data_IF_360897669352
#
_entry.id   IF_360897669352
#
_cell.length_a   1.000
_cell.length_b   1.000
_cell.length_c   1.000
_cell.angle_alpha   90.00
_cell.angle_beta   90.00
_cell.angle_gamma   90.00
#
_symmetry.space_group_name_H-M   'P 1'
#
loop_
_entity.id
_entity.type
_entity.pdbx_description
1 polymer ?
#
# COMPACT_ATOMS: atom_id res chain seq x y z
N UNK A 1 13.40 -12.57 -12.05
CA UNK A 1 14.12 -12.70 -11.10
C UNK A 1 13.63 -13.88 -10.17
N UNK A 2 12.88 -13.72 -9.26
CA UNK A 2 12.78 -13.99 -7.89
C UNK A 2 11.69 -15.21 -8.28
N UNK A 3 10.25 -15.25 -8.83
CA UNK A 3 9.31 -15.84 -9.74
C UNK A 3 9.82 -17.03 -9.94
N UNK A 4 11.33 -16.96 -11.12
CA UNK A 4 11.58 -18.45 -11.81
C UNK A 4 12.34 -18.67 -10.73
N UNK A 5 13.01 -18.52 -9.85
CA UNK A 5 13.88 -19.16 -8.72
C UNK A 5 13.10 -19.73 -7.74
N UNK A 6 11.81 -19.28 -7.64
CA UNK A 6 11.16 -19.25 -6.17
C UNK A 6 9.82 -20.48 -6.63
N UNK A 7 9.65 -20.38 -8.04
CA UNK A 7 8.01 -20.90 -8.77
C UNK A 7 6.95 -20.46 -7.50
N UNK A 8 7.01 -19.16 -7.65
CA UNK A 8 5.70 -18.66 -6.55
C UNK A 8 5.41 -17.06 -7.52
N UNK A 9 4.31 -17.12 -7.27
CA UNK A 9 3.82 -15.52 -8.02
C UNK A 9 3.85 -14.44 -6.63
N UNK A 10 4.86 -13.95 -6.77
CA UNK A 10 5.26 -12.59 -5.91
C UNK A 10 4.50 -11.19 -6.47
N UNK A 11 3.52 -10.55 -5.88
CA UNK A 11 2.08 -10.19 -5.51
C UNK A 11 2.77 -8.27 -5.06
N UNK A 12 3.13 -7.13 -5.16
CA UNK A 12 2.83 -6.15 -4.67
C UNK A 12 1.81 -5.21 -4.90
N UNK A 13 0.86 -5.26 -3.72
CA UNK A 13 0.34 -4.19 -3.48
C UNK A 13 0.64 -2.39 -3.43
N UNK A 14 -0.07 -1.79 -4.05
CA UNK A 14 -0.13 -0.44 -3.50
C UNK A 14 -0.58 0.12 -2.38
N UNK A 15 0.36 0.87 -1.74
CA UNK A 15 -0.55 1.23 -0.44
C UNK A 15 -0.62 2.61 -1.02
N UNK A 16 -0.64 3.42 -0.27
CA UNK A 16 -1.20 5.11 0.05
C UNK A 16 -0.25 5.77 -0.41
N UNK A 17 1.00 5.60 0.14
CA UNK A 17 2.34 6.52 -0.05
C UNK A 17 2.72 6.37 -2.07
N UNK A 18 2.14 5.25 -2.02
CA UNK A 18 2.79 4.68 -3.78
C UNK A 18 1.76 5.56 -4.39
N UNK A 19 0.23 5.63 -4.04
CA UNK A 19 -0.79 6.02 -4.29
C UNK A 19 -0.30 7.54 -4.64
N UNK A 20 -0.46 8.52 -3.63
CA UNK A 20 0.25 9.70 -3.14
C UNK A 20 1.06 9.78 -4.19
N UNK A 21 2.27 9.25 -4.39
CA UNK A 21 3.50 9.39 -5.01
C UNK A 21 3.21 9.43 -6.68
N UNK A 22 2.67 8.44 -6.94
CA UNK A 22 1.64 8.58 -8.44
C UNK A 22 0.90 9.67 -8.92
N UNK A 23 -0.26 9.97 -8.05
CA UNK A 23 -0.71 11.60 -8.23
C UNK A 23 -0.06 12.52 -8.09
N UNK A 24 0.92 12.74 -7.34
CA UNK A 24 2.01 13.58 -7.11
C UNK A 24 2.76 13.75 -8.60
N UNK A 25 3.10 13.08 -9.28
CA UNK A 25 4.11 12.92 -10.35
C UNK A 25 2.66 13.29 -11.48
N UNK A 26 1.63 13.77 -11.54
CA UNK A 26 0.43 13.97 -12.52
C UNK A 26 -0.35 15.42 -11.76
N UNK A 27 0.78 16.33 -11.05
CA UNK A 27 0.10 17.74 -10.42
C UNK A 27 -0.30 18.40 -11.37
N UNK A 28 0.27 18.38 -12.93
CA UNK A 28 0.08 19.15 -13.48
C UNK A 28 -1.36 19.20 -14.50
N UNK A 29 -1.84 18.16 -13.41
CA UNK A 29 -3.45 17.69 -13.93
C UNK A 29 -4.33 18.19 -12.88
N UNK A 30 -3.72 18.03 -11.69
CA UNK A 30 -4.88 19.10 -10.35
C UNK A 30 -5.69 20.33 -10.77
N UNK A 31 -6.67 20.35 -10.63
CA UNK A 31 -7.46 21.66 -10.97
C UNK A 31 -7.00 22.97 -9.55
N UNK A 32 -6.42 22.14 -8.71
CA UNK A 32 -5.72 23.02 -7.53
C UNK A 32 -3.90 21.95 -7.33
N UNK A 33 -3.04 22.54 -7.83
CA UNK A 33 -2.04 21.96 -7.61
C UNK A 33 -1.16 21.84 -6.37
N UNK A 34 -1.29 23.10 -6.20
CA UNK A 34 -0.81 23.65 -4.58
C UNK A 34 -1.05 23.17 -3.55
N UNK A 35 -2.30 23.00 -3.61
CA UNK A 35 -3.13 23.01 -2.45
C UNK A 35 -2.80 21.44 -2.29
N UNK A 36 -3.50 20.65 -3.10
CA UNK A 36 -3.09 19.39 -3.52
C UNK A 36 -1.83 18.68 -3.37
N UNK A 37 -0.42 19.49 -3.62
CA UNK A 37 0.77 19.39 -3.24
C UNK A 37 0.88 19.60 -1.89
N UNK A 38 0.95 20.57 -1.30
CA UNK A 38 0.69 20.67 0.50
C UNK A 38 0.25 19.52 1.12
N UNK A 39 -1.24 19.52 0.45
CA UNK A 39 -1.59 18.24 1.31
C UNK A 39 -0.65 16.53 1.53
N UNK A 40 -0.53 16.44 0.07
CA UNK A 40 0.53 15.25 -0.14
C UNK A 40 1.96 15.20 0.48
N UNK A 41 2.38 16.49 0.54
CA UNK A 41 3.92 16.70 1.23
C UNK A 41 3.51 16.47 3.16
N UNK A 42 2.35 17.17 3.56
CA UNK A 42 2.05 16.69 5.34
C UNK A 42 1.79 15.15 5.28
N UNK A 43 1.40 14.91 4.13
CA UNK A 43 0.82 13.39 4.49
C UNK A 43 2.29 12.07 3.94
N UNK A 44 3.22 12.50 4.30
CA UNK A 44 4.50 11.78 3.92
C UNK A 44 5.19 11.67 2.47
N UNK A 45 4.58 12.36 1.40
CA UNK A 45 5.03 12.95 0.20
C UNK A 45 6.65 13.34 0.64
N UNK A 46 6.86 14.32 1.20
CA UNK A 46 8.15 14.93 1.63
C UNK A 46 8.82 14.00 1.76
N UNK A 47 9.79 12.90 2.77
CA UNK A 47 10.65 12.55 2.11
C UNK A 47 10.86 11.86 0.86
N UNK A 48 9.96 10.93 0.62
CA UNK A 48 10.20 10.45 -0.91
C UNK A 48 10.82 11.77 -2.14
N UNK A 49 9.94 12.39 -2.17
CA UNK A 49 10.36 13.62 -2.74
C UNK A 49 11.86 14.23 -2.58
N UNK A 50 12.82 14.39 -1.34
CA UNK A 50 13.69 14.32 -1.24
C UNK A 50 15.01 12.79 -1.41
N UNK A 51 13.81 11.39 -1.31
CA UNK A 51 14.86 10.78 -1.25
C UNK A 51 15.42 10.52 -3.30
N UNK A 52 14.18 11.27 -3.96
CA UNK A 52 14.80 11.12 -5.70
C UNK A 52 14.89 12.61 -6.25
N UNK A 53 16.00 13.17 -5.11
CA UNK A 53 16.56 14.39 -5.42
C UNK A 53 15.84 15.66 -5.53
N UNK A 54 14.24 15.62 -5.23
CA UNK A 54 13.69 17.14 -5.18
C UNK A 54 13.66 17.75 -3.91
N UNK A 55 13.49 19.34 -3.81
CA UNK A 55 13.06 19.81 -3.68
C UNK A 55 11.38 20.08 -3.07
N UNK A 56 10.83 19.97 -1.95
CA UNK A 56 9.27 20.42 -1.69
C UNK A 56 9.07 21.28 -1.22
N UNK A 57 10.01 22.52 -1.16
CA UNK A 57 9.21 24.04 -1.44
C UNK A 57 9.47 24.34 -2.38
N UNK A 58 10.61 23.81 -3.36
CA UNK A 58 10.46 24.10 -4.86
C UNK A 58 9.55 23.76 -5.98
N UNK A 59 8.78 22.78 -5.40
CA UNK A 59 7.59 22.08 -5.81
C UNK A 59 6.59 23.05 -5.77
N UNK A 60 6.26 23.37 -4.38
CA UNK A 60 5.10 24.50 -3.82
C UNK A 60 5.63 25.87 -4.68
N UNK A 61 6.80 26.27 -5.00
CA UNK A 61 6.48 27.67 -5.70
C UNK A 61 6.56 26.78 -7.33
N UNK A 62 6.56 25.90 -7.57
CA UNK A 62 6.39 25.52 -9.60
C UNK A 62 4.95 25.33 -9.20
N UNK A 63 4.35 25.10 -8.48
CA UNK A 63 2.87 24.46 -8.33
C UNK A 63 1.93 26.10 -8.90
N UNK A 64 2.63 27.19 -7.97
CA UNK A 64 1.70 28.46 -7.54
C UNK A 64 2.14 29.22 -9.34
N UNK A 65 3.36 28.52 -9.71
CA UNK A 65 3.81 29.30 -11.36
C UNK A 65 3.22 28.73 -12.70
N UNK A 66 2.65 27.95 -12.32
CA UNK A 66 1.44 27.33 -13.21
C UNK A 66 2.06 25.79 -13.71
N UNK A 67 1.48 25.49 -14.78
CA UNK A 67 1.68 24.03 -15.38
C UNK A 67 2.82 23.69 -15.84
N UNK A 68 3.42 24.66 -16.49
CA UNK A 68 4.87 24.48 -17.13
C UNK A 68 6.28 24.37 -16.13
N UNK A 69 5.82 25.11 -15.57
CA UNK A 69 6.72 25.11 -14.40
C UNK A 69 6.87 23.57 -13.61
N UNK A 70 5.74 23.23 -12.80
CA UNK A 70 5.05 22.19 -12.03
C UNK A 70 5.33 20.62 -12.86
N UNK A 71 5.34 20.49 -14.34
CA UNK A 71 5.68 19.97 -15.32
C UNK A 71 6.99 19.39 -15.35
N UNK A 72 7.88 20.37 -15.06
CA UNK A 72 9.07 20.54 -14.95
C UNK A 72 10.13 19.79 -13.74
N UNK A 73 9.22 20.57 -12.68
CA UNK A 73 9.41 19.68 -11.59
C UNK A 73 9.28 17.84 -11.27
N UNK A 74 7.81 17.82 -11.49
CA UNK A 74 7.69 16.49 -11.41
C UNK A 74 8.43 15.39 -12.49
N UNK A 75 8.72 16.17 -13.91
CA UNK A 75 9.47 15.37 -14.83
C UNK A 75 11.09 15.12 -13.69
N UNK A 76 12.07 16.14 -13.47
CA UNK A 76 12.79 16.03 -12.43
C UNK A 76 12.58 14.97 -11.43
N UNK A 77 11.68 14.78 -10.93
CA UNK A 77 11.51 13.28 -9.96
C UNK A 77 11.29 12.18 -10.40
N UNK A 78 10.48 12.48 -11.77
CA UNK A 78 10.56 11.33 -12.63
C UNK A 78 12.15 10.44 -13.27
N UNK A 79 12.82 11.41 -13.54
CA UNK A 79 14.28 11.63 -13.53
C UNK A 79 15.22 10.35 -12.70
N UNK A 80 14.41 11.37 -11.76
CA UNK A 80 15.29 10.58 -9.79
C UNK A 80 14.57 9.26 -9.89
N UNK A 81 13.83 9.04 -10.24
CA UNK A 81 12.94 7.13 -9.84
C UNK A 81 14.21 6.53 -11.18
N UNK A 82 14.04 7.02 -12.62
CA UNK A 82 15.15 6.01 -13.25
C UNK A 82 16.73 5.84 -12.82
N UNK A 83 17.17 6.80 -12.13
CA UNK A 83 18.16 6.39 -11.90
C UNK A 83 18.69 5.08 -10.62
N UNK A 84 17.65 5.02 -10.06
CA UNK A 84 17.33 3.79 -9.06
C UNK A 84 17.20 2.96 -9.50
N UNK A 85 17.76 1.82 -9.85
CA UNK A 85 17.40 0.27 -10.54
C UNK A 85 16.33 -0.32 -9.95
N UNK A 86 15.35 -0.74 -10.90
CA UNK A 86 14.12 -1.73 -10.43
C UNK A 86 13.05 -0.44 -9.41
N UNK A 87 13.71 0.55 -9.62
CA UNK A 87 11.89 1.54 -9.14
C UNK A 87 10.84 1.34 -10.24
N UNK A 88 11.25 1.87 -11.11
CA UNK A 88 10.57 2.19 -12.68
C UNK A 88 9.61 1.20 -12.28
N UNK A 89 10.44 -0.49 -12.45
CA UNK A 89 10.02 -1.69 -12.89
C UNK A 89 8.72 -1.92 -11.47
N UNK A 90 9.17 -1.95 -10.16
CA UNK A 90 8.44 -1.97 -9.03
C UNK A 90 7.32 -1.16 -8.88
N UNK A 91 7.27 0.46 -9.65
CA UNK A 91 5.79 1.21 -9.94
C UNK A 91 5.15 0.66 -11.01
N UNK A 92 5.92 0.01 -11.81
CA UNK A 92 4.80 -1.10 -13.22
C UNK A 92 4.03 -2.28 -12.71
N UNK A 93 4.70 -2.67 -11.67
CA UNK A 93 4.43 -3.99 -11.09
C UNK A 93 3.18 -4.27 -10.15
N UNK A 94 2.83 -2.76 -9.18
CA UNK A 94 1.93 -3.22 -8.07
C UNK A 94 0.75 -3.19 -8.57
N UNK A 95 0.16 -3.60 -7.75
CA UNK A 95 -1.45 -4.35 -8.02
C UNK A 95 -1.98 -3.40 -7.17
N UNK A 96 -3.70 -2.79 -7.45
CA UNK A 96 -4.50 -2.67 -6.14
C UNK A 96 -4.82 -3.70 -5.48
N UNK A 97 -5.08 -4.97 -5.72
CA UNK A 97 -5.76 -5.69 -4.71
C UNK A 97 -4.91 -7.05 -5.38
N UNK A 98 -5.12 -8.14 -4.58
CA UNK A 98 -5.24 -9.58 -4.91
C UNK A 98 -5.73 -10.48 -4.66
N UNK A 99 -6.08 -11.73 -5.58
CA UNK A 99 -6.98 -12.37 -5.32
C UNK A 99 -6.25 -14.00 -4.96
N UNK A 100 -6.83 -14.71 -4.25
CA UNK A 100 -6.44 -16.14 -4.46
C UNK A 100 -7.22 -17.09 -5.19
N UNK A 101 -7.06 -17.59 -6.03
CA UNK A 101 -8.12 -18.27 -7.08
C UNK A 101 -7.91 -19.64 -6.69
N UNK A 102 -9.44 -20.34 -6.33
CA UNK A 102 -9.38 -21.17 -5.55
C UNK A 102 -10.89 -21.72 -6.02
N UNK A 103 -11.11 -21.35 -7.40
CA UNK A 103 -12.20 -21.96 -8.06
C UNK A 103 -12.62 -23.38 -8.54
N UNK A 104 -11.14 -23.78 -8.42
CA UNK A 104 -11.28 -25.79 -8.76
C UNK A 104 -10.98 -26.04 -7.58
N UNK A 105 -11.47 -25.64 -6.50
CA UNK A 105 -11.53 -26.36 -5.25
C UNK A 105 -13.09 -25.95 -3.99
N UNK A 106 -13.73 -26.67 -3.14
CA UNK A 106 -14.53 -26.08 -2.15
C UNK A 106 -13.68 -24.94 -1.63
N UNK A 107 -12.46 -24.27 -2.03
CA UNK A 107 -11.99 -23.28 -0.71
C UNK A 107 -12.67 -22.14 -1.39
N UNK A 108 -12.32 -21.18 -0.27
CA UNK A 108 -12.88 -19.73 0.29
C UNK A 108 -11.70 -18.75 -0.42
N UNK A 109 -12.24 -18.47 -1.54
CA UNK A 109 -11.04 -17.03 -1.66
C UNK A 109 -10.59 -16.23 -1.09
N UNK A 110 -9.95 -15.68 -0.38
CA UNK A 110 -9.23 -14.23 -0.36
C UNK A 110 -8.85 -13.09 -0.98
N UNK A 111 -9.06 -12.06 -0.36
CA UNK A 111 -9.07 -10.87 -1.10
C UNK A 111 -7.98 -9.89 -0.17
N UNK A 112 -6.84 -9.77 -0.67
CA UNK A 112 -5.98 -9.09 -0.03
C UNK A 112 -5.48 -7.37 -0.79
N UNK A 113 -5.86 -6.86 0.24
CA UNK A 113 -6.18 -5.25 0.00
C UNK A 113 -4.65 -4.63 0.89
N UNK A 114 -4.20 -3.15 0.48
CA UNK A 114 -3.54 -2.49 1.13
C UNK A 114 -4.64 -1.71 2.72
N UNK A 115 -5.17 -1.14 2.43
CA UNK A 115 -5.86 -0.35 3.82
C UNK A 115 -7.71 -0.88 3.87
N UNK A 116 -8.38 -1.20 2.89
CA UNK A 116 -9.61 -1.65 2.99
C UNK A 116 -10.32 -2.11 1.85
N UNK A 117 -11.84 -2.43 1.89
CA UNK A 117 -12.24 -2.63 0.24
C UNK A 117 -13.92 -1.95 0.62
N UNK A 118 -14.54 -1.37 -0.18
CA UNK A 118 -16.19 -1.07 0.28
C UNK A 118 -17.27 -2.77 0.02
N UNK A 119 -17.59 -3.26 0.71
CA UNK A 119 -18.39 -4.64 0.27
C UNK A 119 -19.42 -4.34 -1.20
N UNK A 120 -20.32 -3.23 -0.81
CA UNK A 120 -21.28 -3.00 -1.60
C UNK A 120 -20.98 -2.34 -3.20
N UNK A 121 -19.36 -1.67 -2.88
CA UNK A 121 -19.28 -0.76 -4.49
C UNK A 121 -18.42 -1.71 -5.32
N UNK A 122 -18.70 -1.99 -6.89
CA UNK A 122 -18.11 -2.82 -7.28
C UNK A 122 -16.35 -2.46 -7.39
N UNK A 123 -15.62 -4.02 -7.45
CA UNK A 123 -14.29 -3.59 -7.41
C UNK A 123 -13.05 -2.72 -8.10
N UNK A 124 -13.67 -2.64 -9.34
CA UNK A 124 -13.40 -1.40 -10.24
C UNK A 124 -13.63 -0.24 -9.96
N UNK A 125 -14.28 0.00 -9.15
CA UNK A 125 -15.40 1.41 -8.00
C UNK A 125 -14.68 1.99 -7.28
N UNK A 126 -13.70 1.31 -6.64
CA UNK A 126 -13.62 0.93 -5.42
C UNK A 126 -13.10 2.49 -4.58
N UNK A 127 -12.09 3.23 -5.46
CA UNK A 127 -11.48 4.60 -5.28
C UNK A 127 -10.34 4.57 -4.60
N UNK A 128 -10.79 5.28 -3.51
CA UNK A 128 -9.42 5.46 -2.47
C UNK A 128 -9.82 4.73 -1.42
N UNK A 129 -10.33 3.47 -1.50
CA UNK A 129 -11.14 3.04 0.04
C UNK A 129 -9.77 1.73 0.00
N UNK A 130 -9.31 1.30 -1.26
CA UNK A 130 -8.11 0.62 -1.35
C UNK A 130 -7.25 1.19 -0.46
N UNK A 131 -7.15 2.59 -0.42
CA UNK A 131 -5.48 2.58 0.02
C UNK A 131 -5.59 3.74 1.24
N UNK A 132 -6.65 4.28 1.56
CA UNK A 132 -6.96 4.95 2.32
C UNK A 132 -7.89 4.18 4.00
N UNK A 133 -8.56 3.11 2.85
CA UNK A 133 -9.24 2.44 4.54
C UNK A 133 -10.87 2.87 4.09
N UNK A 134 -11.49 2.14 4.91
CA UNK A 134 -13.13 2.86 5.23
C UNK A 134 -13.22 2.34 5.93
N UNK A 135 -14.59 2.69 6.86
CA UNK A 135 -15.40 2.77 8.09
C UNK A 135 -15.79 1.22 7.88
N UNK A 136 -15.67 0.42 9.41
CA UNK A 136 -16.05 -0.47 9.46
C UNK A 136 -15.47 -1.62 9.05
N UNK A 137 -14.63 -1.84 8.76
CA UNK A 137 -13.81 -3.08 8.01
C UNK A 137 -13.89 -4.67 8.88
N UNK A 138 -13.67 -3.94 10.18
CA UNK A 138 -13.40 -4.74 11.08
C UNK A 138 -14.72 -5.52 11.54
N UNK A 139 -15.95 -5.70 11.27
CA UNK A 139 -17.35 -5.84 11.64
C UNK A 139 -17.75 -6.15 10.27
N UNK A 140 -17.24 -6.47 9.24
CA UNK A 140 -17.16 -7.58 8.27
C UNK A 140 -17.98 -8.67 8.54
N UNK A 141 -19.23 -9.18 8.43
CA UNK A 141 -19.99 -10.25 9.13
C UNK A 141 -20.09 -11.31 7.26
N UNK A 142 -20.04 -11.11 6.62
CA UNK A 142 -20.82 -11.63 5.43
C UNK A 142 -19.31 -11.55 4.12
N UNK A 143 -19.51 -12.37 3.31
CA UNK A 143 -18.41 -12.51 1.84
C UNK A 143 -18.73 -11.18 1.43
N UNK A 144 -17.20 -10.56 1.23
CA UNK A 144 -17.36 -9.57 0.41
C UNK A 144 -16.55 -9.92 -1.35
N UNK A 145 -17.67 -9.34 -2.11
CA UNK A 145 -17.20 -9.24 -3.42
C UNK A 145 -16.92 -10.89 -3.54
N UNK A 146 -17.56 -11.98 -3.19
CA UNK A 146 -17.56 -13.51 -3.70
C UNK A 146 -16.41 -13.91 -2.54
N UNK A 147 -15.14 -13.38 -1.66
CA UNK A 147 -14.14 -13.75 -0.69
C UNK A 147 -14.85 -13.92 0.53
N UNK A 148 -14.55 -15.30 1.28
CA UNK A 148 -15.12 -15.62 1.97
C UNK A 148 -13.83 -14.57 3.32
N UNK A 149 -12.75 -14.54 2.56
CA UNK A 149 -11.86 -13.76 4.05
C UNK A 149 -11.38 -12.56 2.75
N UNK A 150 -10.83 -11.59 3.86
CA UNK A 150 -10.12 -10.21 3.09
C UNK A 150 -9.32 -9.35 4.27
N UNK A 151 -8.14 -9.39 3.95
CA UNK A 151 -6.87 -8.82 4.80
C UNK A 151 -6.33 -7.39 4.23
N UNK A 152 -6.47 -7.11 5.27
CA UNK A 152 -5.59 -5.45 5.36
C UNK A 152 -4.01 -5.95 5.57
N UNK A 153 -3.20 -4.86 5.01
CA UNK A 153 -2.52 -4.77 5.57
C UNK A 153 -1.64 -3.53 6.45
N UNK A 154 -2.79 -2.36 6.34
CA UNK A 154 -3.13 -1.18 7.11
C UNK A 154 -4.27 -0.94 7.49
N UNK A 155 -4.07 -0.21 9.06
CA UNK A 155 -5.37 0.14 9.53
C UNK A 155 -5.27 1.88 9.48
N UNK A 156 -6.52 2.56 8.96
CA UNK A 156 -6.75 4.06 9.11
C UNK A 156 -7.41 5.05 10.01
N UNK A 157 -7.48 3.99 11.23
CA UNK A 157 -8.70 4.24 11.63
C UNK A 157 -7.90 5.10 12.89
N UNK A 158 -7.91 6.17 13.52
CA UNK A 158 -7.44 7.07 14.31
C UNK A 158 -7.82 6.40 16.04
N UNK A 159 -7.15 6.20 16.66
CA UNK A 159 -7.14 5.35 18.03
C UNK A 159 -7.58 3.80 17.81
N UNK A 160 -7.36 3.00 17.06
CA UNK A 160 -7.62 1.84 16.77
C UNK A 160 -6.12 0.93 17.76
N UNK A 161 -6.77 -0.26 18.41
CA UNK A 161 -5.62 -1.01 18.47
C UNK A 161 -4.57 -1.21 17.61
N UNK A 162 -3.40 -0.84 18.33
CA UNK A 162 -2.01 -1.57 17.45
C UNK A 162 -1.74 -2.79 17.67
N UNK A 163 -2.41 -3.68 17.48
CA UNK A 163 -2.11 -5.22 17.46
C UNK A 163 -2.93 -6.06 16.25
N UNK A 164 -2.64 -6.90 15.28
CA UNK A 164 -3.49 -7.69 14.53
C UNK A 164 -4.98 -7.95 15.04
N UNK A 165 -6.01 -7.59 14.45
CA UNK A 165 -7.14 -8.91 14.48
C UNK A 165 -7.46 -9.53 13.28
N UNK A 166 -7.94 -10.94 13.53
CA UNK A 166 -8.81 -11.84 13.08
C UNK A 166 -10.20 -11.85 13.05
N UNK A 167 -10.74 -11.51 12.16
CA UNK A 167 -12.72 -11.51 12.45
C UNK A 167 -12.80 -12.72 11.45
N UNK A 168 -14.49 -12.61 11.67
CA UNK A 168 -14.94 -14.00 10.98
C UNK A 168 -14.51 -13.82 8.93
N UNK A 169 -14.73 -13.10 9.05
CA UNK A 169 -14.23 -12.51 7.02
C UNK A 169 -12.97 -11.64 6.88
N UNK A 170 -13.10 -10.62 7.89
CA UNK A 170 -11.77 -9.38 7.92
C UNK A 170 -10.73 -9.85 8.83
N UNK A 171 -9.42 -9.42 8.30
CA UNK A 171 -8.71 -9.58 9.04
C UNK A 171 -7.30 -8.54 8.87
N UNK A 172 -6.67 -7.81 9.67
CA UNK A 172 -6.34 -6.67 9.88
C UNK A 172 -4.98 -7.24 10.61
N UNK A 173 -3.96 -6.54 9.41
CA UNK A 173 -1.84 -7.06 10.25
C UNK A 173 -1.78 -6.09 11.05
N UNK A 174 -1.93 -4.79 10.80
CA UNK A 174 -1.66 -3.53 11.21
C UNK A 174 -1.30 -3.52 12.47
N UNK A 175 0.25 -3.42 12.94
CA UNK A 175 0.57 -3.07 14.12
C UNK A 175 1.29 -1.92 14.48
N UNK A 176 1.47 -1.07 13.78
CA UNK A 176 2.36 0.46 13.92
C UNK A 176 3.48 0.05 13.45
N UNK A 177 4.27 -0.73 12.67
CA UNK A 177 5.62 -1.08 12.38
C UNK A 177 6.00 0.18 11.80
N UNK A 178 7.36 0.43 11.70
CA UNK A 178 7.73 1.82 11.78
C UNK A 178 7.58 3.01 12.31
N UNK A 179 7.15 4.48 12.10
CA UNK A 179 6.84 5.56 12.58
C UNK A 179 6.18 5.02 14.34
N UNK A 180 5.41 4.13 14.55
CA UNK A 180 4.96 3.72 16.17
C UNK A 180 5.64 2.67 16.59
N UNK A 181 6.83 2.44 16.16
CA UNK A 181 7.59 1.41 16.73
C UNK A 181 6.68 -0.19 16.66
N UNK A 182 6.06 -0.33 16.47
CA UNK A 182 5.39 -1.55 16.33
C UNK A 182 5.63 -2.65 15.29
N UNK A 183 5.10 -3.75 15.64
CA UNK A 183 5.93 -4.74 14.96
C UNK A 183 5.79 -5.34 13.19
N UNK A 184 6.35 -5.78 12.42
CA UNK A 184 5.87 -6.13 11.86
C UNK A 184 5.29 -7.79 11.39
N UNK A 185 4.21 -7.76 11.05
CA UNK A 185 3.40 -8.91 11.44
C UNK A 185 3.43 -9.83 9.42
N UNK A 186 3.58 -11.08 9.83
CA UNK A 186 3.76 -12.07 8.40
C UNK A 186 2.66 -12.89 8.54
N UNK A 187 1.41 -12.89 7.91
CA UNK A 187 0.34 -13.75 7.90
C UNK A 187 0.87 -15.12 6.54
N UNK A 188 0.44 -16.34 7.43
CA UNK A 188 0.27 -17.74 6.41
C UNK A 188 -1.22 -17.50 6.74
N UNK A 189 -1.97 -17.91 4.89
CA UNK A 189 -3.03 -18.10 4.72
C UNK A 189 -2.85 -19.13 4.07
N UNK A 190 -4.14 -20.08 4.84
CA UNK A 190 -4.80 -21.65 4.33
C UNK A 190 -5.11 -21.52 2.93
N UNK A 191 -5.49 -23.29 2.26
CA UNK A 191 -6.43 -22.56 1.74
C UNK A 191 -7.56 -22.50 1.43
N UNK A 192 -8.36 -23.30 3.12
CA UNK A 192 -9.46 -23.03 3.97
C UNK A 192 -9.95 -21.03 4.34
N UNK A 193 -8.86 -20.43 3.83
CA UNK A 193 -9.13 -19.04 4.60
C UNK A 193 -8.43 -18.89 6.05
N UNK A 194 -7.89 -19.76 6.73
CA UNK A 194 -7.29 -19.95 8.16
C UNK A 194 -6.32 -19.06 8.16
N UNK A 195 -6.09 -18.11 9.00
CA UNK A 195 -4.62 -17.19 8.97
C UNK A 195 -3.96 -17.27 10.54
N UNK A 196 -3.03 -17.54 10.16
CA UNK A 196 -2.11 -17.88 11.34
C UNK A 196 -1.24 -16.45 11.18
N UNK A 197 -0.58 -15.54 12.08
CA UNK A 197 0.30 -14.41 12.26
C UNK A 197 1.57 -14.64 13.11
N UNK A 198 2.40 -14.94 12.64
CA UNK A 198 3.65 -14.33 12.99
C UNK A 198 4.29 -13.28 12.88
N UNK A 199 5.01 -12.99 14.09
CA UNK A 199 5.53 -11.46 14.23
C UNK A 199 6.76 -11.67 14.16
N UNK A 200 7.35 -9.81 13.69
CA UNK A 200 9.02 -9.98 13.89
C UNK A 200 8.95 -8.28 15.16
N UNK A 201 9.68 -8.50 16.16
CA UNK A 201 9.70 -7.40 16.83
C UNK A 201 11.27 -6.49 16.09
N UNK A 202 11.02 -5.37 15.85
CA UNK A 202 12.17 -4.33 15.68
C UNK A 202 12.91 -4.72 16.70
N UNK A 203 14.42 -5.26 16.52
CA UNK A 203 15.29 -5.33 17.36
C UNK A 203 16.43 -3.91 16.49
N UNK A 204 16.69 -2.92 17.67
CA UNK A 204 17.34 -2.03 17.04
C UNK A 204 18.84 -2.38 16.88
N UNK A 205 19.24 -2.45 15.64
CA UNK A 205 20.53 -1.95 14.76
C UNK A 205 21.38 -3.22 14.64
N UNK A 206 20.69 -4.43 14.57
CA UNK A 206 21.13 -5.62 13.66
C UNK A 206 20.62 -5.83 12.43
N UNK A 207 21.05 -5.95 11.32
CA UNK A 207 20.43 -6.55 10.34
C UNK A 207 20.40 -8.03 9.99
N UNK A 208 19.27 -8.46 10.00
CA UNK A 208 19.18 -10.00 10.25
C UNK A 208 18.88 -10.47 9.07
N UNK A 209 19.92 -11.40 8.28
CA UNK A 209 19.35 -12.19 7.11
C UNK A 209 18.67 -12.63 7.32
N UNK A 210 17.48 -12.43 6.58
CA UNK A 210 16.65 -13.32 6.63
C UNK A 210 17.33 -14.86 5.77
N UNK A 211 17.42 -16.07 6.85
CA UNK A 211 17.15 -17.17 6.02
C UNK A 211 15.86 -18.06 6.49
N UNK A 212 15.45 -17.90 5.33
CA UNK A 212 14.42 -18.88 4.71
C UNK A 212 14.61 -20.26 5.64
N UNK A 213 14.13 -20.41 6.55
CA UNK A 213 13.93 -22.01 6.99
C UNK A 213 12.96 -23.04 6.29
N UNK A 214 13.72 -23.61 4.68
CA UNK A 214 12.97 -24.36 4.69
C UNK A 214 11.47 -25.64 5.26
#
# INVERSE_FOLDING_TARGET
>A
ARREVLHTDVVYLRGAQEEIWHRLLQLQFAPNPGEVLQWMLSNGAAPIVRAYGGDPQAGICAARSGAKAITRWTNALRHGIRLNDGHTQFFSVIRRAALTDYSQSNQTNTMLVSAGVCPVTPLENQGETLWFGGKRFDQYSQPVHGCGRVIRGRRNELNAPMEPSIGAVSATLDSGCGPHGGMLNLACIDPSGEVEIARQFQIEQEVIDFRIIA
#
